data_IF_092163013654
#
_entry.id   IF_092163013654
#
_cell.length_a   1.000
_cell.length_b   1.000
_cell.length_c   1.000
_cell.angle_alpha   90.00
_cell.angle_beta   90.00
_cell.angle_gamma   90.00
#
_symmetry.space_group_name_H-M   'P 1'
#
loop_
_entity.id
_entity.type
_entity.pdbx_description
1 polymer ?
#
# COMPACT_ATOMS: atom_id res chain seq x y z
N UNK A 1 -22.61 -35.11 -19.18
CA UNK A 1 -23.49 -33.57 -18.97
C UNK A 1 -22.30 -32.26 -19.50
N UNK A 2 -22.60 -32.35 -20.34
CA UNK A 2 -22.17 -30.48 -21.06
C UNK A 2 -20.79 -29.77 -20.83
N UNK A 3 -20.23 -30.12 -21.58
CA UNK A 3 -18.65 -29.51 -22.22
C UNK A 3 -19.46 -27.56 -22.50
N UNK A 4 -19.63 -26.80 -21.64
CA UNK A 4 -19.61 -25.34 -22.64
C UNK A 4 -18.38 -25.00 -23.03
N UNK A 5 -18.73 -24.70 -24.63
CA UNK A 5 -17.75 -24.34 -25.54
C UNK A 5 -16.84 -23.18 -25.11
N UNK A 6 -15.85 -23.11 -25.42
CA UNK A 6 -14.47 -21.85 -25.82
C UNK A 6 -15.39 -21.40 -27.07
N UNK A 7 -16.27 -20.26 -26.98
CA UNK A 7 -16.61 -19.45 -28.35
C UNK A 7 -15.45 -19.12 -29.33
N UNK A 8 -15.57 -19.38 -30.90
CA UNK A 8 -14.61 -18.89 -31.93
C UNK A 8 -14.90 -17.53 -31.70
N UNK A 9 -13.95 -16.77 -31.16
CA UNK A 9 -13.89 -15.10 -32.13
C UNK A 9 -12.71 -15.33 -32.96
N UNK A 10 -13.04 -15.65 -34.39
CA UNK A 10 -12.75 -14.95 -35.20
C UNK A 10 -11.26 -14.59 -35.73
N UNK A 11 -10.57 -15.47 -36.21
CA UNK A 11 -9.73 -15.15 -37.38
C UNK A 11 -10.33 -14.38 -38.38
N UNK A 12 -9.74 -13.44 -37.72
CA UNK A 12 -9.16 -11.79 -38.81
C UNK A 12 -7.78 -11.84 -39.10
N UNK A 13 -7.28 -11.39 -40.26
CA UNK A 13 -5.61 -11.29 -40.61
C UNK A 13 -4.94 -10.26 -39.73
N UNK A 14 -5.28 -9.36 -39.11
CA UNK A 14 -4.77 -8.41 -37.80
C UNK A 14 -3.22 -9.40 -37.39
N UNK A 15 -3.08 -10.51 -37.06
CA UNK A 15 -2.36 -11.26 -36.02
C UNK A 15 -0.72 -10.38 -36.57
N UNK A 16 -0.28 -10.19 -37.51
CA UNK A 16 0.81 -9.54 -38.07
C UNK A 16 1.10 -7.91 -37.00
N UNK A 17 -0.27 -7.74 -37.30
CA UNK A 17 -0.63 -5.92 -36.64
C UNK A 17 -0.26 -5.89 -35.01
N UNK A 18 -0.99 -7.13 -34.49
CA UNK A 18 -1.09 -7.55 -33.02
C UNK A 18 -0.05 -7.82 -32.43
N UNK A 19 1.02 -8.55 -33.08
CA UNK A 19 2.39 -8.93 -32.78
C UNK A 19 3.35 -7.86 -32.84
N UNK A 20 3.85 -6.75 -33.78
CA UNK A 20 4.21 -5.76 -33.56
C UNK A 20 3.60 -4.60 -32.96
N UNK A 21 2.50 -4.51 -32.29
CA UNK A 21 2.00 -3.74 -30.88
C UNK A 21 2.51 -4.55 -29.95
N UNK A 22 2.25 -5.85 -29.67
CA UNK A 22 2.87 -6.44 -28.32
C UNK A 22 4.32 -6.35 -28.30
N UNK A 23 5.05 -6.40 -29.55
CA UNK A 23 6.30 -5.93 -29.25
C UNK A 23 6.97 -4.96 -29.12
N UNK A 24 6.37 -3.47 -29.71
CA UNK A 24 6.72 -2.41 -28.68
C UNK A 24 6.20 -2.08 -27.96
N UNK A 25 4.85 -2.87 -27.24
CA UNK A 25 4.52 -2.61 -25.70
C UNK A 25 5.56 -3.19 -24.32
N UNK A 26 6.05 -4.51 -25.10
CA UNK A 26 7.01 -4.80 -23.96
C UNK A 26 8.59 -4.35 -24.29
N UNK A 27 9.13 -4.00 -25.51
CA UNK A 27 10.32 -3.00 -25.41
C UNK A 27 9.92 -1.57 -24.43
N UNK A 28 8.40 -0.73 -24.24
CA UNK A 28 8.26 0.46 -23.90
C UNK A 28 8.47 -0.04 -22.34
N UNK A 29 7.68 -1.15 -21.88
CA UNK A 29 7.81 -2.01 -20.67
C UNK A 29 9.08 -2.00 -20.25
N UNK A 30 9.97 -2.49 -20.89
CA UNK A 30 11.17 -2.49 -20.74
C UNK A 30 12.53 -1.80 -20.65
N UNK A 31 11.93 -0.59 -21.03
CA UNK A 31 12.65 0.55 -21.16
C UNK A 31 12.18 1.37 -19.60
N UNK A 32 11.20 1.41 -19.76
CA UNK A 32 10.53 2.37 -18.33
C UNK A 32 10.97 1.38 -17.09
N UNK A 33 11.22 0.55 -16.99
CA UNK A 33 11.73 -0.43 -15.86
C UNK A 33 13.08 -0.46 -15.98
N UNK A 34 13.59 -0.41 -16.92
CA UNK A 34 15.35 -0.16 -17.11
C UNK A 34 15.87 1.03 -16.10
N UNK A 35 14.79 2.20 -17.06
CA UNK A 35 14.81 4.04 -16.37
C UNK A 35 14.53 3.98 -15.10
N UNK A 36 13.43 3.14 -14.06
CA UNK A 36 12.91 3.22 -12.93
C UNK A 36 14.37 2.13 -11.94
N UNK A 37 14.87 1.30 -12.36
CA UNK A 37 15.84 0.89 -11.94
C UNK A 37 17.34 1.41 -11.41
N UNK A 38 17.58 2.48 -12.60
CA UNK A 38 18.44 3.32 -12.53
C UNK A 38 18.11 4.60 -11.76
N UNK A 39 16.95 5.05 -11.57
CA UNK A 39 16.52 5.83 -10.37
C UNK A 39 16.65 5.43 -9.19
N UNK A 40 16.16 4.17 -9.14
CA UNK A 40 16.49 3.32 -7.58
C UNK A 40 17.72 3.35 -7.00
N UNK A 41 18.60 2.67 -8.11
CA UNK A 41 19.62 2.77 -7.82
C UNK A 41 20.63 4.34 -6.92
N UNK A 42 20.42 5.54 -8.11
CA UNK A 42 20.81 6.80 -7.95
C UNK A 42 19.91 6.98 -6.43
N UNK A 43 19.00 6.71 -6.13
CA UNK A 43 18.36 7.00 -4.88
C UNK A 43 18.67 5.79 -3.34
N UNK A 44 19.26 4.65 -3.90
CA UNK A 44 19.82 3.68 -2.73
C UNK A 44 21.28 4.33 -2.47
N UNK A 45 21.88 4.70 -3.84
CA UNK A 45 23.32 5.61 -3.42
C UNK A 45 23.03 6.59 -2.46
N UNK A 46 21.83 7.61 -2.30
CA UNK A 46 22.03 8.48 -2.01
C UNK A 46 21.44 8.26 -0.11
N UNK A 47 20.76 6.87 -0.18
CA UNK A 47 20.59 6.72 1.24
C UNK A 47 21.62 5.99 1.71
N UNK A 48 22.40 5.10 0.90
CA UNK A 48 23.55 4.30 1.67
C UNK A 48 24.69 5.88 2.13
N UNK A 49 24.75 6.89 1.02
CA UNK A 49 25.97 8.30 1.40
C UNK A 49 25.05 8.86 3.09
N UNK A 50 23.89 9.06 2.92
CA UNK A 50 23.27 9.54 3.88
C UNK A 50 23.63 8.59 5.58
N UNK A 51 23.35 7.15 5.65
CA UNK A 51 23.39 6.23 6.23
C UNK A 51 24.79 6.15 6.72
N UNK A 52 25.76 6.51 5.97
CA UNK A 52 27.18 6.50 5.95
C UNK A 52 27.57 7.65 6.75
N UNK A 53 26.95 9.30 6.48
CA UNK A 53 27.27 9.76 7.22
C UNK A 53 26.64 9.99 8.54
N UNK A 54 25.07 9.09 8.72
CA UNK A 54 24.80 9.15 9.83
C UNK A 54 25.41 8.09 10.94
N UNK A 55 25.74 6.93 10.41
CA UNK A 55 26.66 5.92 11.34
C UNK A 55 27.79 6.98 11.84
N UNK A 56 29.12 7.68 10.76
CA UNK A 56 30.17 8.22 11.55
C UNK A 56 29.61 9.63 12.29
N UNK A 57 28.16 10.41 12.26
CA UNK A 57 27.97 11.05 13.09
C UNK A 57 27.43 10.69 14.31
N UNK A 58 26.90 9.53 14.59
CA UNK A 58 26.35 8.51 15.38
C UNK A 58 27.87 7.84 15.99
N UNK A 59 28.50 7.44 15.62
CA UNK A 59 30.00 6.96 16.50
C UNK A 59 30.59 8.24 16.90
N UNK A 60 30.38 9.81 16.71
CA UNK A 60 30.80 10.79 16.62
C UNK A 60 30.26 11.39 18.89
N UNK A 61 28.87 10.72 18.51
CA UNK A 61 28.22 11.34 19.69
C UNK A 61 28.05 10.06 20.87
N UNK A 62 28.10 8.82 20.54
CA UNK A 62 28.22 7.92 21.30
C UNK A 62 29.93 8.27 22.45
N UNK A 63 30.64 9.08 21.61
CA UNK A 63 31.73 8.75 22.67
C UNK A 63 31.71 10.32 23.76
N UNK A 64 30.35 11.00 23.37
CA UNK A 64 30.16 12.36 24.25
C UNK A 64 28.96 12.75 24.86
N UNK A 65 28.46 10.97 25.09
CA UNK A 65 26.63 10.84 25.57
C UNK A 65 26.51 11.57 27.09
N UNK A 66 27.73 11.45 27.69
CA UNK A 66 27.49 12.23 29.19
C UNK A 66 27.52 13.79 29.59
N UNK A 67 28.12 14.61 28.33
CA UNK A 67 28.20 16.02 28.64
C UNK A 67 27.60 17.04 27.66
N UNK A 68 26.40 16.15 26.82
CA UNK A 68 26.07 16.93 25.87
C UNK A 68 24.83 17.54 26.37
N UNK A 69 24.37 19.11 25.87
CA UNK A 69 23.06 19.62 26.01
C UNK A 69 22.61 19.96 24.66
N UNK A 70 21.14 19.90 24.36
CA UNK A 70 21.08 20.57 23.12
C UNK A 70 19.68 21.85 23.49
N UNK A 71 20.17 22.83 22.15
CA UNK A 71 19.19 23.82 22.46
C UNK A 71 18.71 24.49 21.13
N UNK A 72 17.25 24.72 21.61
CA UNK A 72 16.79 25.43 20.31
C UNK A 72 17.46 26.46 19.43
N UNK A 73 17.90 27.34 19.36
CA UNK A 73 18.51 28.30 18.98
C UNK A 73 19.56 29.39 20.14
N UNK A 74 20.54 30.11 19.41
CA UNK A 74 21.23 30.85 19.83
C UNK A 74 21.12 31.18 21.03
N UNK A 75 19.59 31.91 21.26
CA UNK A 75 18.98 33.24 21.95
C UNK A 75 18.66 32.10 23.24
N UNK A 76 17.98 31.06 22.91
CA UNK A 76 18.31 29.85 23.83
C UNK A 76 19.47 30.18 24.38
N UNK A 77 20.66 29.58 24.26
CA UNK A 77 21.92 29.36 24.35
C UNK A 77 22.57 30.33 25.43
N UNK A 78 21.98 31.68 24.63
CA UNK A 78 22.65 33.45 25.75
C UNK A 78 21.85 33.07 26.83
N UNK A 79 20.97 33.02 27.15
CA UNK A 79 19.68 32.92 27.97
C UNK A 79 20.79 32.08 28.93
N UNK A 80 20.57 30.54 28.58
CA UNK A 80 21.27 29.53 29.57
C UNK A 80 22.77 29.89 29.57
N UNK A 81 23.05 30.70 28.87
CA UNK A 81 24.48 31.08 29.91
C UNK A 81 24.24 32.49 30.72
N UNK A 82 23.41 33.20 30.72
CA UNK A 82 23.14 34.07 31.49
C UNK A 82 22.93 33.78 33.08
N UNK A 83 22.79 32.67 33.50
CA UNK A 83 22.24 31.62 34.79
C UNK A 83 23.35 32.02 35.32
N UNK A 84 23.51 32.53 36.55
CA UNK A 84 24.79 32.16 37.32
C UNK A 84 25.13 30.82 37.62
N UNK A 85 23.93 30.15 38.01
CA UNK A 85 23.91 28.95 38.99
C UNK A 85 24.19 27.61 37.76
N UNK A 86 23.71 27.52 37.06
CA UNK A 86 24.28 26.69 35.62
C UNK A 86 25.13 27.17 34.91
N UNK A 87 26.48 28.12 34.58
CA UNK A 87 26.96 28.70 34.44
C UNK A 87 28.39 28.20 35.19
N UNK A 88 28.21 28.14 36.28
CA UNK A 88 29.35 27.47 37.63
C UNK A 88 29.38 25.88 37.53
N UNK A 89 27.82 25.32 36.75
CA UNK A 89 27.70 24.01 37.06
C UNK A 89 28.49 23.10 35.48
N UNK A 90 28.17 24.13 34.31
CA UNK A 90 28.84 24.35 32.66
C UNK A 90 30.33 24.12 33.29
N UNK A 91 30.80 25.44 34.25
CA UNK A 91 32.20 25.27 34.14
C UNK A 91 33.13 24.43 35.13
N UNK A 92 31.94 23.36 35.95
CA UNK A 92 32.93 22.18 36.72
C UNK A 92 33.19 20.98 35.82
N UNK A 93 32.13 20.74 34.61
CA UNK A 93 32.40 20.34 33.72
C UNK A 93 31.85 20.38 32.08
N UNK A 94 33.22 20.37 31.09
CA UNK A 94 33.38 20.21 29.87
C UNK A 94 31.76 19.94 29.10
N UNK A 95 31.06 21.07 29.14
CA UNK A 95 29.82 20.64 28.42
C UNK A 95 29.46 21.23 27.23
N UNK A 96 29.32 20.00 26.32
CA UNK A 96 28.55 20.76 24.45
C UNK A 96 27.95 20.92 24.12
N UNK A 97 27.29 22.21 23.81
CA UNK A 97 26.28 22.86 23.22
C UNK A 97 25.81 22.48 22.06
N UNK A 98 24.97 21.77 21.70
CA UNK A 98 24.62 21.48 20.46
C UNK A 98 23.11 22.51 19.72
N UNK A 99 23.52 23.31 19.68
CA UNK A 99 22.43 24.79 18.91
C UNK A 99 21.84 24.25 17.59
N UNK A 100 20.62 23.77 17.63
CA UNK A 100 20.08 23.45 16.57
C UNK A 100 19.54 24.88 15.49
N UNK A 101 20.12 24.81 14.53
CA UNK A 101 19.08 25.80 13.55
C UNK A 101 18.13 25.78 12.91
N UNK A 102 16.87 25.92 13.21
CA UNK A 102 15.60 26.53 13.27
C UNK A 102 15.50 26.03 11.50
N UNK A 103 16.26 26.91 10.56
CA UNK A 103 16.55 26.90 8.93
C UNK A 103 16.66 25.69 8.90
N UNK A 104 17.80 24.51 9.35
CA UNK A 104 18.07 23.32 8.45
C UNK A 104 17.05 22.15 8.74
N UNK A 105 16.45 22.75 9.70
CA UNK A 105 14.76 21.82 10.92
C UNK A 105 13.68 22.30 9.48
N UNK A 106 13.46 23.55 8.93
CA UNK A 106 13.12 23.50 7.75
C UNK A 106 13.01 23.29 6.79
N UNK A 107 14.52 23.35 6.13
CA UNK A 107 15.10 21.85 4.81
C UNK A 107 14.86 20.93 5.30
N UNK A 108 15.14 19.96 6.52
CA UNK A 108 14.82 19.25 6.41
C UNK A 108 13.24 18.64 6.36
N UNK A 109 12.31 19.73 6.76
CA UNK A 109 10.95 19.78 6.45
C UNK A 109 10.83 20.23 5.31
N UNK A 110 11.06 20.55 4.66
CA UNK A 110 11.22 20.74 2.97
C UNK A 110 11.85 19.28 2.55
N UNK A 111 12.78 19.00 2.79
CA UNK A 111 13.43 17.80 2.22
C UNK A 111 12.27 16.54 2.62
N UNK A 112 12.04 16.70 3.93
CA UNK A 112 10.53 15.24 4.49
C UNK A 112 9.13 15.53 3.66
N UNK A 113 9.18 16.98 3.08
CA UNK A 113 7.82 17.02 2.28
C UNK A 113 7.75 16.42 0.84
N UNK A 114 9.32 16.95 0.61
CA UNK A 114 9.37 16.43 -0.94
C UNK A 114 9.87 14.63 -1.16
N UNK A 115 10.45 14.24 -0.06
CA UNK A 115 10.13 12.80 0.06
C UNK A 115 9.06 11.96 0.03
N UNK A 116 8.06 13.23 0.73
CA UNK A 116 6.77 12.73 0.94
C UNK A 116 5.95 13.08 0.13
N UNK A 117 6.19 13.93 -1.01
CA UNK A 117 5.77 14.22 -2.21
C UNK A 117 6.28 13.31 -3.63
N UNK A 118 7.35 12.77 -3.26
CA UNK A 118 8.25 11.41 -4.04
C UNK A 118 7.58 10.51 -3.37
N UNK A 119 7.06 10.11 -2.35
CA UNK A 119 6.39 8.75 -2.21
C UNK A 119 4.72 9.11 -2.76
N UNK A 120 4.25 10.35 -2.73
CA UNK A 120 3.21 10.26 -3.01
C UNK A 120 2.57 10.67 -4.38
N UNK A 121 3.73 11.36 -5.44
CA UNK A 121 3.65 11.06 -6.44
C UNK A 121 4.12 9.35 -7.08
N UNK A 122 5.09 8.73 -6.25
CA UNK A 122 5.31 7.34 -6.58
C UNK A 122 4.16 6.42 -6.37
N UNK A 123 3.00 6.94 -5.38
CA UNK A 123 2.36 6.21 -5.10
C UNK A 123 0.95 6.27 -5.85
N UNK A 124 0.90 7.56 -6.88
CA UNK A 124 0.12 8.16 -7.72
C UNK A 124 0.89 7.50 -9.25
N UNK A 125 2.01 7.55 -9.40
CA UNK A 125 2.48 6.92 -10.26
C UNK A 125 2.55 5.29 -10.24
N UNK A 126 2.48 4.52 -8.78
CA UNK A 126 1.78 3.50 -8.42
C UNK A 126 0.02 3.34 -8.95
N UNK A 127 -0.43 3.83 -8.92
CA UNK A 127 -2.01 3.96 -9.94
C UNK A 127 -1.44 2.39 -10.40
N UNK A 128 -0.51 2.14 -11.37
CA UNK A 128 -0.47 1.46 -12.41
C UNK A 128 0.35 -0.47 -12.01
N UNK A 129 1.19 0.05 -11.21
CA UNK A 129 1.99 -1.65 -10.61
C UNK A 129 2.92 -1.70 -9.53
N UNK A 130 2.44 -2.15 -8.32
CA UNK A 130 3.07 -2.94 -7.24
C UNK A 130 2.86 -3.46 -6.17
N UNK A 131 2.61 -4.59 -5.62
CA UNK A 131 1.85 -4.84 -4.15
C UNK A 131 2.12 -4.52 -2.89
N UNK A 132 1.30 -4.64 -1.55
CA UNK A 132 1.23 -4.80 -0.39
C UNK A 132 1.87 -6.26 0.23
N UNK A 133 2.76 -6.18 0.49
CA UNK A 133 2.95 -7.80 1.83
C UNK A 133 2.45 -7.81 2.74
N UNK A 134 1.85 -9.53 3.18
CA UNK A 134 0.93 -9.34 4.05
C UNK A 134 1.70 -9.88 5.47
N UNK A 135 0.22 -9.80 6.23
CA UNK A 135 1.04 -10.04 8.15
C UNK A 135 1.14 -11.61 8.16
N UNK A 136 2.61 -11.34 8.90
CA UNK A 136 3.35 -12.70 9.53
C UNK A 136 2.32 -13.26 11.06
N UNK A 137 1.69 -14.36 11.24
CA UNK A 137 1.41 -14.94 12.46
C UNK A 137 2.87 -15.28 13.20
N UNK A 138 3.33 -13.96 14.04
CA UNK A 138 4.59 -14.21 14.53
C UNK A 138 4.40 -15.28 15.99
N UNK A 139 3.40 -15.39 16.06
CA UNK A 139 3.28 -16.67 17.29
C UNK A 139 3.41 -17.93 17.16
N UNK A 140 3.14 -18.45 15.64
CA UNK A 140 3.18 -19.75 15.15
C UNK A 140 4.43 -19.56 14.13
N UNK A 141 5.40 -18.30 13.64
CA UNK A 141 7.03 -18.50 13.96
C UNK A 141 7.85 -18.50 15.00
N UNK A 142 7.17 -18.21 15.96
CA UNK A 142 7.89 -18.23 17.11
C UNK A 142 8.07 -19.74 17.79
N UNK A 143 6.94 -20.01 17.65
CA UNK A 143 6.67 -21.49 17.94
C UNK A 143 7.76 -22.32 17.45
N UNK A 144 7.50 -22.59 15.74
CA UNK A 144 8.65 -23.05 14.91
C UNK A 144 10.22 -22.32 15.26
N UNK A 145 10.28 -21.65 15.67
CA UNK A 145 11.80 -21.05 15.81
C UNK A 145 12.07 -21.97 17.47
N UNK A 146 11.42 -21.92 18.34
CA UNK A 146 11.62 -22.93 19.57
C UNK A 146 11.96 -24.05 19.46
N UNK A 147 11.02 -24.89 18.23
CA UNK A 147 11.20 -25.97 18.17
C UNK A 147 12.49 -26.85 17.20
N UNK A 148 12.61 -25.75 16.68
CA UNK A 148 13.82 -25.93 15.65
C UNK A 148 14.92 -25.44 16.50
N UNK A 149 15.51 -24.70 17.71
CA UNK A 149 16.44 -24.21 18.75
C UNK A 149 16.48 -25.55 19.78
N UNK A 150 15.35 -26.23 19.79
CA UNK A 150 15.70 -27.39 20.96
C UNK A 150 16.10 -28.75 19.80
N UNK A 151 15.90 -28.94 18.64
CA UNK A 151 16.32 -29.88 17.82
C UNK A 151 18.22 -29.52 17.43
N UNK A 152 18.04 -28.19 17.52
CA UNK A 152 19.85 -27.78 17.51
C UNK A 152 20.27 -27.89 18.16
N UNK A 153 19.46 -27.62 19.92
CA UNK A 153 20.69 -27.97 21.05
C UNK A 153 20.42 -29.44 21.31
N UNK A 154 19.88 -30.18 20.71
CA UNK A 154 19.92 -31.80 20.81
C UNK A 154 20.98 -32.26 20.03
N UNK A 155 21.06 -31.88 18.65
CA UNK A 155 22.06 -32.29 17.45
C UNK A 155 23.27 -31.16 18.09
N UNK A 156 23.68 -30.55 18.33
CA UNK A 156 25.21 -29.82 19.20
C UNK A 156 25.25 -30.84 20.33
N UNK A 157 24.37 -31.72 21.03
CA UNK A 157 24.88 -32.29 22.42
C UNK A 157 25.54 -33.44 21.81
N UNK A 158 24.31 -34.31 20.94
CA UNK A 158 24.88 -35.29 20.25
C UNK A 158 26.48 -35.06 19.67
N UNK A 159 26.47 -34.06 18.53
CA UNK A 159 27.90 -33.89 18.29
C UNK A 159 29.17 -33.78 19.47
N UNK A 160 28.86 -33.12 20.32
CA UNK A 160 29.88 -32.92 21.70
C UNK A 160 30.07 -34.69 21.97
N UNK A 161 29.47 -35.08 22.04
CA UNK A 161 29.58 -36.78 22.83
C UNK A 161 30.07 -37.59 21.28
N UNK A 162 29.56 -37.70 19.84
CA UNK A 162 30.75 -38.20 18.86
C UNK A 162 31.68 -37.27 19.14
N UNK A 163 32.13 -36.31 19.25
CA UNK A 163 33.83 -35.53 19.35
C UNK A 163 34.42 -36.29 20.52
N UNK A 164 33.47 -36.36 21.51
CA UNK A 164 34.42 -37.15 22.75
C UNK A 164 34.66 -38.68 22.46
N UNK A 165 33.79 -39.66 21.83
CA UNK A 165 33.96 -40.64 21.59
C UNK A 165 34.56 -41.15 20.17
N UNK A 166 35.30 -39.56 19.38
CA UNK A 166 36.15 -39.73 18.39
C UNK A 166 37.78 -39.40 19.00
N UNK A 167 37.82 -38.59 20.13
CA UNK A 167 39.00 -38.55 20.72
C UNK A 167 39.38 -39.55 21.46
N UNK A 168 38.85 -40.35 22.36
CA UNK A 168 38.73 -41.13 23.13
C UNK A 168 39.44 -42.55 22.60
N UNK A 169 38.42 -42.82 20.59
CA UNK A 169 39.01 -43.87 20.17
C UNK A 169 40.26 -43.88 19.39
N UNK A 170 41.03 -42.49 19.36
CA UNK A 170 42.23 -41.99 19.15
C UNK A 170 43.16 -41.77 19.72
N UNK A 171 42.72 -41.73 21.01
CA UNK A 171 43.82 -41.90 22.06
C UNK A 171 44.35 -43.66 22.47
N UNK A 172 43.08 -44.68 22.74
CA UNK A 172 43.21 -45.77 22.38
C UNK A 172 43.92 -46.39 21.15
N UNK A 173 43.80 -45.42 20.40
CA UNK A 173 43.84 -46.34 18.86
C UNK A 173 45.60 -46.24 18.83
N UNK A 174 46.13 -44.69 19.04
CA UNK A 174 47.51 -44.35 19.44
C UNK A 174 48.38 -45.23 20.31
N UNK A 175 48.16 -45.62 21.43
CA UNK A 175 48.13 -46.62 22.20
C UNK A 175 48.70 -48.27 22.16
N UNK A 176 47.23 -48.79 21.17
CA UNK A 176 47.43 -49.85 20.68
C UNK A 176 47.99 -49.79 19.34
N UNK A 177 48.80 -48.86 18.73
CA UNK A 177 49.51 -49.03 17.82
C UNK A 177 51.30 -49.37 17.54
N UNK A 178 51.39 -50.79 18.53
CA UNK A 178 52.13 -51.92 18.40
C UNK A 178 52.44 -52.73 18.23
N UNK A 179 51.10 -53.14 17.17
CA UNK A 179 51.09 -54.40 16.27
C UNK A 179 50.50 -54.23 14.90
N UNK A 180 51.38 -54.30 14.12
CA UNK A 180 51.14 -54.25 12.60
C UNK A 180 50.10 -55.17 11.85
N UNK A 181 49.18 -56.25 12.48
CA UNK A 181 48.08 -56.77 11.64
C UNK A 181 46.77 -55.26 12.20
N UNK A 182 46.83 -54.61 12.97
CA UNK A 182 45.95 -53.56 12.57
C UNK A 182 45.76 -52.57 11.57
N UNK A 183 46.86 -52.34 10.85
CA UNK A 183 47.26 -51.31 9.69
C UNK A 183 46.17 -51.97 8.48
N UNK A 184 46.15 -53.11 8.45
CA UNK A 184 45.26 -53.22 7.12
C UNK A 184 43.60 -53.28 7.56
N UNK A 185 43.45 -53.52 9.08
CA UNK A 185 41.42 -53.80 8.52
C UNK A 185 41.61 -51.97 9.12
N UNK A 186 42.22 -51.14 9.44
CA UNK A 186 42.51 -49.49 9.43
C UNK A 186 42.36 -48.98 8.00
N UNK A 187 43.22 -49.23 6.76
CA UNK A 187 43.20 -49.05 6.04
C UNK A 187 41.84 -49.35 4.74
N UNK A 188 40.99 -50.58 5.18
CA UNK A 188 39.85 -50.69 4.93
C UNK A 188 38.74 -50.04 5.43
N UNK A 189 38.77 -50.19 7.30
CA UNK A 189 38.09 -49.16 7.54
C UNK A 189 37.73 -47.85 7.17
N UNK A 190 38.72 -46.93 6.84
CA UNK A 190 39.26 -45.46 6.47
C UNK A 190 38.83 -45.19 4.93
N UNK A 191 38.91 -46.92 4.21
CA UNK A 191 38.41 -46.75 2.90
C UNK A 191 36.84 -46.59 3.17
N UNK A 192 35.91 -47.55 3.47
CA UNK A 192 34.62 -47.59 3.91
C UNK A 192 34.37 -46.44 4.36
N UNK A 193 34.82 -45.55 5.45
CA UNK A 193 34.45 -44.48 5.77
C UNK A 193 34.41 -43.12 4.76
N UNK A 194 35.56 -43.19 4.23
CA UNK A 194 35.79 -42.62 2.61
C UNK A 194 34.32 -42.34 1.27
N UNK A 195 34.36 -43.93 1.50
CA UNK A 195 33.21 -43.90 0.30
C UNK A 195 31.62 -43.91 1.02
N UNK A 196 31.39 -43.71 2.41
CA UNK A 196 30.58 -43.44 3.29
C UNK A 196 30.12 -42.16 3.23
N UNK A 197 31.69 -41.33 3.63
CA UNK A 197 31.75 -39.89 3.75
C UNK A 197 31.09 -39.24 2.08
N UNK A 198 31.51 -39.83 1.02
CA UNK A 198 31.04 -39.57 -0.17
C UNK A 198 30.10 -40.11 -1.15
N UNK A 199 29.63 -40.83 -0.19
CA UNK A 199 28.16 -41.13 -0.80
C UNK A 199 26.53 -40.09 0.55
N UNK A 200 27.35 -39.88 1.57
CA UNK A 200 26.74 -38.48 2.13
C UNK A 200 26.57 -37.06 1.82
N UNK A 201 28.08 -36.89 1.04
CA UNK A 201 27.85 -35.64 0.64
C UNK A 201 27.35 -35.34 -1.09
N UNK A 202 27.38 -36.70 -1.81
CA UNK A 202 26.11 -36.61 -2.98
C UNK A 202 24.72 -36.41 -2.30
N UNK A 203 24.51 -37.03 -1.27
CA UNK A 203 23.14 -37.39 -0.84
C UNK A 203 22.46 -35.43 -0.55
N UNK A 204 23.69 -34.95 0.52
CA UNK A 204 23.49 -33.64 1.09
C UNK A 204 23.63 -32.83 -0.29
N UNK A 205 24.28 -32.88 -1.01
CA UNK A 205 23.89 -32.19 -2.47
C UNK A 205 22.73 -32.08 -3.53
N UNK A 206 21.99 -33.28 -3.20
CA UNK A 206 20.59 -33.46 -3.66
C UNK A 206 19.30 -32.65 -2.79
N UNK A 207 20.00 -33.00 -1.53
CA UNK A 207 18.80 -32.32 -0.60
C UNK A 207 18.93 -30.71 -0.99
N UNK A 208 20.27 -29.97 -0.63
CA UNK A 208 20.56 -28.84 -0.94
C UNK A 208 19.70 -28.42 -2.17
N UNK A 209 19.97 -29.19 -3.44
CA UNK A 209 19.39 -28.78 -4.89
C UNK A 209 17.70 -28.66 -4.42
N UNK A 210 17.45 -29.66 -4.11
CA UNK A 210 15.80 -29.88 -3.48
C UNK A 210 15.25 -28.64 -3.16
N UNK A 211 16.41 -28.37 -1.95
CA UNK A 211 15.64 -27.00 -0.91
C UNK A 211 15.56 -25.87 -1.57
N UNK A 212 16.85 -25.85 -2.50
CA UNK A 212 16.87 -24.42 -3.60
C UNK A 212 15.61 -24.50 -4.58
N UNK A 213 14.98 -25.54 -5.05
CA UNK A 213 14.16 -25.81 -5.73
C UNK A 213 12.38 -25.48 -4.81
N UNK A 214 12.77 -26.12 -3.86
CA UNK A 214 11.43 -25.89 -2.86
C UNK A 214 11.46 -24.08 -2.19
N UNK A 215 13.19 -24.08 -2.16
CA UNK A 215 12.91 -22.09 -2.29
C UNK A 215 12.30 -21.27 -3.01
N UNK A 216 12.49 -21.25 -4.29
CA UNK A 216 11.84 -20.91 -5.25
C UNK A 216 10.59 -20.70 -5.76
N UNK A 217 10.07 -22.33 -5.52
CA UNK A 217 8.68 -22.25 -5.47
C UNK A 217 7.49 -21.47 -4.40
N UNK A 218 8.28 -21.43 -2.92
CA UNK A 218 7.85 -20.81 -1.93
C UNK A 218 7.62 -19.17 -2.53
N UNK A 219 8.76 -19.27 -3.03
CA UNK A 219 8.63 -17.51 -3.49
C UNK A 219 8.06 -16.84 -4.33
N UNK A 220 7.21 -17.86 -5.29
CA UNK A 220 6.60 -17.65 -6.36
C UNK A 220 4.96 -18.41 -6.05
N UNK A 221 4.86 -18.55 -4.50
CA UNK A 221 3.64 -18.75 -3.87
C UNK A 221 3.42 -17.73 -3.53
N UNK A 222 4.15 -16.98 -2.46
CA UNK A 222 4.24 -15.50 -2.22
C UNK A 222 3.52 -14.67 -3.04
N UNK A 223 4.42 -14.78 -4.34
CA UNK A 223 4.08 -13.74 -4.92
C UNK A 223 2.48 -13.54 -5.88
N UNK A 224 2.23 -15.14 -6.07
CA UNK A 224 0.71 -15.29 -6.25
C UNK A 224 -0.19 -15.02 -5.23
N UNK A 225 0.25 -15.26 -3.70
CA UNK A 225 -0.87 -14.75 -2.62
C UNK A 225 -0.98 -13.16 -2.56
N UNK A 226 0.43 -13.15 -2.33
CA UNK A 226 -0.25 -10.91 -2.59
C UNK A 226 -1.14 -10.66 -4.04
N UNK A 227 -0.97 -11.33 -5.08
CA UNK A 227 -1.56 -10.71 -6.15
C UNK A 227 -3.02 -10.72 -6.16
N UNK A 228 -3.17 -12.26 -5.38
CA UNK A 228 -4.56 -12.57 -4.63
C UNK A 228 -5.53 -11.62 -3.55
N UNK A 229 -4.49 -11.21 -2.79
CA UNK A 229 -4.90 -10.41 -1.78
C UNK A 229 -5.22 -8.98 -2.32
N UNK A 230 -4.49 -8.21 -3.13
CA UNK A 230 -4.54 -7.25 -3.64
C UNK A 230 -6.03 -7.51 -4.54
N UNK A 231 -6.48 -8.01 -5.24
CA UNK A 231 -7.76 -8.73 -6.13
C UNK A 231 -9.09 -8.59 -4.82
N UNK A 232 -8.64 -9.15 -3.80
CA UNK A 232 -10.21 -9.44 -3.16
C UNK A 232 -10.68 -7.88 -2.44
N UNK A 233 -9.21 -7.23 -1.81
CA UNK A 233 -9.28 -5.71 -1.43
C UNK A 233 -9.72 -4.93 -2.73
N UNK A 234 -9.60 -4.74 -3.94
CA UNK A 234 -10.08 -4.00 -4.72
C UNK A 234 -11.43 -4.66 -5.00
N UNK A 235 -12.22 -6.14 -5.09
CA UNK A 235 -13.37 -6.09 -4.99
C UNK A 235 -13.96 -5.58 -3.69
N UNK A 236 -13.76 -5.66 -2.66
CA UNK A 236 -14.08 -5.35 -1.70
C UNK A 236 -14.25 -3.52 -1.93
N UNK A 237 -13.31 -3.19 -2.17
CA UNK A 237 -13.67 -1.26 -2.29
C UNK A 237 -15.06 -1.07 -3.41
N UNK A 238 -14.84 -1.71 -4.52
CA UNK A 238 -15.34 -1.59 -5.67
C UNK A 238 -16.87 -2.11 -4.88
N UNK A 239 -17.00 -3.30 -4.01
CA UNK A 239 -18.21 -3.21 -3.88
C UNK A 239 -19.08 -2.22 -2.45
N UNK A 240 -18.17 -1.32 -1.97
CA UNK A 240 -18.24 -0.88 -0.82
C UNK A 240 -18.68 0.70 -1.93
N UNK A 241 -17.95 1.05 -2.50
CA UNK A 241 -18.50 2.23 -3.66
C UNK A 241 -19.79 1.66 -4.21
N UNK A 242 -20.02 0.34 -5.11
CA UNK A 242 -20.99 0.12 -5.49
C UNK A 242 -22.42 0.13 -4.41
N UNK A 243 -22.43 0.38 -3.15
CA UNK A 243 -22.99 -0.01 -2.02
C UNK A 243 -23.39 1.41 -1.83
N UNK A 244 -22.52 2.49 -1.62
CA UNK A 244 -22.86 4.05 -1.40
C UNK A 244 -23.94 4.27 -2.63
N UNK A 245 -23.24 4.28 -3.67
CA UNK A 245 -23.89 4.45 -4.70
C UNK A 245 -25.45 4.11 -4.77
N UNK A 246 -25.47 2.79 -4.23
CA UNK A 246 -26.89 2.39 -4.31
C UNK A 246 -27.84 3.42 -3.52
N UNK A 247 -27.25 3.44 -2.26
CA UNK A 247 -28.09 3.88 -1.13
C UNK A 247 -28.45 5.62 -1.85
N UNK A 248 -27.53 5.88 -2.73
CA UNK A 248 -27.83 7.46 -2.92
C UNK A 248 -28.40 7.37 -3.74
N UNK A 249 -28.69 6.29 -5.09
CA UNK A 249 -29.70 6.14 -5.56
C UNK A 249 -31.29 6.18 -5.07
N UNK A 250 -30.99 5.23 -4.18
CA UNK A 250 -32.61 5.34 -3.17
C UNK A 250 -32.94 6.72 -2.60
N UNK A 251 -32.04 7.76 -2.54
CA UNK A 251 -32.36 8.85 -1.67
C UNK A 251 -32.88 9.55 -2.75
N UNK A 252 -32.12 9.58 -4.32
CA UNK A 252 -32.50 10.58 -5.17
C UNK A 252 -34.01 10.03 -5.75
N UNK A 253 -34.41 8.78 -6.02
CA UNK A 253 -35.49 8.40 -6.13
C UNK A 253 -36.50 8.82 -5.18
N UNK A 254 -36.23 8.51 -3.62
CA UNK A 254 -37.40 9.20 -3.06
C UNK A 254 -37.28 10.96 -3.14
N UNK A 255 -36.52 11.64 -2.93
CA UNK A 255 -36.67 12.85 -4.21
C UNK A 255 -37.69 13.38 -5.14
N UNK A 256 -37.32 12.19 -6.11
CA UNK A 256 -37.76 12.43 -7.34
C UNK A 256 -39.69 12.28 -7.01
N UNK A 257 -39.64 10.92 -6.05
CA UNK A 257 -41.54 11.28 -5.98
C UNK A 257 -42.14 12.53 -4.99
N UNK A 258 -40.93 13.12 -3.91
CA UNK A 258 -41.60 13.82 -3.46
C UNK A 258 -42.24 15.33 -4.12
N UNK A 259 -41.05 14.98 -5.24
CA UNK A 259 -40.99 16.26 -6.70
C UNK A 259 -42.05 15.97 -7.53
N UNK A 260 -42.65 14.79 -8.10
CA UNK A 260 -43.57 14.58 -9.05
C UNK A 260 -45.22 14.95 -8.18
N UNK A 261 -45.10 14.69 -6.78
CA UNK A 261 -46.24 14.98 -5.79
C UNK A 261 -46.44 16.57 -5.68
N UNK A 262 -45.24 17.18 -6.02
CA UNK A 262 -45.16 18.41 -5.65
C UNK A 262 -45.84 19.12 -6.99
N UNK A 263 -45.45 18.56 -8.00
CA UNK A 263 -45.71 18.97 -9.42
C UNK A 263 -47.32 18.38 -9.02
N UNK A 264 -47.57 17.34 -8.97
CA UNK A 264 -48.92 17.07 -9.32
C UNK A 264 -50.37 18.03 -8.54
N UNK A 265 -49.46 18.61 -7.81
CA UNK A 265 -50.23 19.44 -6.77
C UNK A 265 -50.60 20.87 -7.62
N UNK A 266 -49.47 20.99 -8.22
CA UNK A 266 -49.44 22.23 -8.88
C UNK A 266 -50.11 22.32 -10.14
N UNK A 267 -50.16 21.46 -10.58
CA UNK A 267 -50.82 21.22 -11.54
C UNK A 267 -52.52 21.22 -11.61
N UNK A 268 -52.59 20.75 -10.18
CA UNK A 268 -53.94 20.93 -9.80
C UNK A 268 -54.61 22.34 -9.71
N UNK A 269 -53.54 22.99 -8.89
CA UNK A 269 -53.68 24.40 -8.69
C UNK A 269 -54.14 25.26 -9.88
N UNK A 270 -53.27 24.99 -11.18
CA UNK A 270 -53.31 25.47 -12.62
C UNK A 270 -54.84 25.04 -12.85
N UNK A 271 -55.02 23.97 -13.01
CA UNK A 271 -56.33 23.80 -13.33
C UNK A 271 -57.66 24.43 -12.82
N UNK A 272 -57.34 24.22 -11.62
CA UNK A 272 -58.30 25.33 -10.89
C UNK A 272 -58.68 26.68 -11.05
N UNK A 273 -56.94 27.47 -11.35
CA UNK A 273 -56.94 28.86 -11.52
C UNK A 273 -57.22 28.90 -13.27
N UNK A 274 -57.33 28.00 -13.92
CA UNK A 274 -57.88 28.45 -15.49
C UNK A 274 -59.39 28.20 -15.82
N UNK A 275 -60.12 27.74 -14.27
CA UNK A 275 -61.72 27.41 -14.84
C UNK A 275 -62.00 28.58 -13.92
N UNK A 276 -61.75 29.45 -12.73
CA UNK A 276 -61.67 30.09 -12.45
C UNK A 276 -61.65 31.45 -13.29
N UNK A 277 -60.36 31.43 -14.04
CA UNK A 277 -60.29 32.60 -15.22
C UNK A 277 -60.96 32.57 -16.12
N UNK A 278 -61.85 31.52 -16.28
CA UNK A 278 -62.37 31.10 -17.77
C UNK A 278 -63.94 31.70 -17.52
N UNK A 279 -64.44 31.32 -16.12
CA UNK A 279 -65.75 31.75 -15.55
C UNK A 279 -65.67 33.57 -15.25
N UNK A 280 -64.78 33.99 -14.82
CA UNK A 280 -64.64 35.46 -14.72
C UNK A 280 -64.83 36.28 -16.14
N UNK A 281 -64.06 35.37 -16.93
CA UNK A 281 -64.14 36.13 -18.27
C UNK A 281 -65.27 36.14 -18.84
N UNK A 282 -66.26 34.54 -18.32
CA UNK A 282 -67.62 34.11 -19.09
C UNK A 282 -68.44 35.69 -18.67
N UNK A 283 -68.53 35.99 -17.18
CA UNK A 283 -69.25 37.00 -16.38
C UNK A 283 -68.90 38.29 -16.55
N UNK A 284 -67.54 38.77 -16.98
CA UNK A 284 -67.04 39.70 -17.38
C UNK A 284 -67.71 39.62 -19.16
N UNK A 285 -67.78 39.30 -19.73
CA UNK A 285 -68.04 39.61 -21.16
C UNK A 285 -69.76 39.57 -21.20
N UNK A 286 -70.51 38.37 -20.52
CA UNK A 286 -71.88 38.70 -19.96
C UNK A 286 -72.46 40.22 -19.36
N UNK A 287 -71.43 40.66 -18.56
CA UNK A 287 -71.31 41.84 -17.58
C UNK A 287 -71.72 43.37 -18.67
N UNK A 288 -70.52 42.82 -19.71
CA UNK A 288 -70.69 43.56 -20.89
C UNK A 288 -71.43 43.91 -21.82
N UNK A 289 -71.73 42.69 -21.87
CA UNK A 289 -72.84 42.66 -23.13
C UNK A 289 -74.28 43.45 -22.31
N UNK A 290 -74.55 43.05 -21.22
CA UNK A 290 -75.91 43.90 -20.28
C UNK A 290 -75.57 45.63 -20.79
N UNK A 291 -74.43 45.84 -20.33
CA UNK A 291 -73.82 47.11 -20.34
C UNK A 291 -74.16 47.50 -21.78
N UNK A 292 -73.82 47.00 -22.38
CA UNK A 292 -74.14 47.50 -24.26
C UNK A 292 -75.18 47.75 -24.36
N UNK A 293 -76.09 46.64 -23.96
CA UNK A 293 -77.85 46.60 -24.51
C UNK A 293 -78.24 48.00 -23.62
N UNK A 294 -77.95 47.51 -22.49
CA UNK A 294 -78.81 49.21 -21.75
C UNK A 294 -78.07 50.43 -21.99
N UNK A 295 -76.91 50.38 -22.82
CA UNK A 295 -76.69 51.52 -23.52
C UNK A 295 -76.82 51.74 -24.85
N UNK A 296 -77.18 51.44 -25.23
CA UNK A 296 -78.42 50.99 -26.88
C UNK A 296 -79.88 51.57 -26.32
N UNK A 297 -80.56 50.93 -25.65
CA UNK A 297 -81.20 51.15 -25.34
C UNK A 297 -81.47 52.38 -24.31
N UNK A 298 -80.58 52.75 -23.76
CA UNK A 298 -80.28 54.47 -23.13
C UNK A 298 -81.05 54.89 -24.54
N UNK A 299 -79.74 55.44 -25.47
CA UNK A 299 -79.77 55.85 -26.86
C UNK A 299 -80.77 55.77 -27.56
N UNK A 300 -81.94 55.12 -27.45
CA UNK A 300 -83.23 54.51 -27.96
C UNK A 300 -83.79 55.58 -27.69
N UNK A 301 -83.98 55.80 -26.19
CA UNK A 301 -84.92 55.95 -25.30
C UNK A 301 -84.95 57.62 -25.63
N UNK A 302 -83.44 58.34 -25.60
CA UNK A 302 -82.88 59.44 -25.97
C UNK A 302 -83.86 60.10 -27.41
N UNK A 303 -83.36 59.19 -28.36
CA UNK A 303 -83.47 59.45 -29.43
C UNK A 303 -85.30 59.56 -30.03
N UNK A 304 -85.79 58.77 -29.11
CA UNK A 304 -87.68 58.76 -28.86
C UNK A 304 -87.99 59.88 -28.06
N UNK A 305 -87.55 60.76 -27.03
CA UNK A 305 -87.75 61.65 -26.38
C UNK A 305 -87.61 62.67 -27.14
N UNK A 306 -86.53 62.87 -28.34
CA UNK A 306 -86.21 64.17 -29.22
C UNK A 306 -87.53 64.52 -29.89
N UNK A 307 -88.06 63.29 -30.41
CA UNK A 307 -89.30 62.97 -31.24
C UNK A 307 -90.41 63.38 -30.79
N UNK A 308 -90.74 64.38 -30.18
CA UNK A 308 -91.96 64.43 -28.99
C UNK A 308 -92.14 65.48 -28.86
#
# INVERSE_FOLDING_TARGET
>A
MNYLGTMSILDRGDAPAQAVIDRNSRALAQRVANETKEELEKVMHRVENICENFEMTNEYYADFGSNMEFVSDIAELAELLQDQVKKKKYQAQVTVFIVGFQEVSTQKLKLLQQVNEFFLDSIRNFEDDVPNTPDVDLEDVTHKIDESLDVARGLATRLGDINQDIIEYLLNYAENKAKNKGRKKLEKALQAAKDDLSSLSEKLLGVQSDLEEKDEKMQQLYKQLEIKTLENQKYRSAAEVAKKNLLDAEKLKDDIVMRDEKLRDMRQVISRLEIDLTQARHSHEQSQNRLDNASLESQFLKQTFWFQ
#
